data_IF_524479557555
#
_entry.id   IF_524479557555
#
_cell.length_a   1.000
_cell.length_b   1.000
_cell.length_c   1.000
_cell.angle_alpha   90.00
_cell.angle_beta   90.00
_cell.angle_gamma   90.00
#
_symmetry.space_group_name_H-M   'P 1'
#
loop_
_entity.id
_entity.type
_entity.pdbx_description
1 polymer ?
#
# COMPACT_ATOMS: atom_id res chain seq x y z
N UNK A 1 -34.12 36.98 -19.73
CA UNK A 1 -33.03 35.57 -18.43
C UNK A 1 -32.10 34.69 -18.80
N UNK A 2 -31.42 35.27 -20.07
CA UNK A 2 -29.66 34.08 -20.74
C UNK A 2 -28.29 35.58 -20.73
N UNK A 3 -29.09 36.88 -19.81
CA UNK A 3 -27.82 37.83 -19.51
C UNK A 3 -27.37 37.32 -17.85
N UNK A 4 -28.19 36.81 -16.98
CA UNK A 4 -27.83 36.59 -15.60
C UNK A 4 -26.74 35.23 -16.11
N UNK A 5 -26.87 34.30 -16.81
CA UNK A 5 -26.01 33.16 -16.54
C UNK A 5 -24.61 33.34 -16.94
N UNK A 6 -24.50 34.25 -18.13
CA UNK A 6 -23.48 34.94 -18.65
C UNK A 6 -22.39 35.52 -17.11
N UNK A 7 -22.99 35.90 -16.69
CA UNK A 7 -22.30 36.70 -15.49
C UNK A 7 -21.85 35.96 -14.23
N UNK A 8 -22.79 34.85 -13.83
CA UNK A 8 -22.14 33.31 -13.20
C UNK A 8 -20.88 32.78 -12.93
N UNK A 9 -21.21 32.81 -14.76
CA UNK A 9 -19.67 31.96 -15.18
C UNK A 9 -18.25 32.82 -14.95
N UNK A 10 -18.81 34.09 -15.51
CA UNK A 10 -17.21 34.81 -15.82
C UNK A 10 -16.47 34.80 -13.96
N UNK A 11 -17.57 34.89 -12.86
CA UNK A 11 -17.30 34.93 -11.46
C UNK A 11 -16.32 33.90 -10.64
N UNK A 12 -16.67 32.84 -11.63
CA UNK A 12 -16.23 31.46 -11.65
C UNK A 12 -14.39 31.24 -11.91
N UNK A 13 -14.12 31.97 -13.00
CA UNK A 13 -12.85 32.02 -13.69
C UNK A 13 -11.31 32.74 -12.93
N UNK A 14 -11.90 33.69 -12.28
CA UNK A 14 -11.36 34.64 -11.62
C UNK A 14 -10.52 33.81 -9.83
N UNK A 15 -11.42 32.66 -9.48
CA UNK A 15 -10.84 32.77 -8.38
C UNK A 15 -9.75 31.90 -8.18
N UNK A 16 -8.37 31.66 -8.59
CA UNK A 16 -7.41 30.79 -8.90
C UNK A 16 -6.30 31.88 -9.05
N UNK A 17 -6.01 32.31 -7.85
CA UNK A 17 -4.34 32.91 -7.93
C UNK A 17 -4.18 33.17 -6.21
N UNK A 18 -4.26 32.14 -5.60
CA UNK A 18 -3.25 32.02 -4.26
C UNK A 18 -1.92 31.54 -4.57
N UNK A 19 -0.93 32.28 -4.43
CA UNK A 19 0.78 32.50 -4.65
C UNK A 19 1.20 31.10 -4.22
N UNK A 20 2.36 30.37 -4.99
CA UNK A 20 3.41 29.57 -4.50
C UNK A 20 3.68 30.52 -3.27
N UNK A 21 4.16 29.72 -2.26
CA UNK A 21 4.57 30.52 -0.82
C UNK A 21 6.31 29.57 -1.46
N UNK A 22 7.08 30.92 -1.38
CA UNK A 22 8.35 30.34 -1.63
C UNK A 22 8.73 29.88 -0.17
N UNK A 23 9.26 28.73 -0.22
CA UNK A 23 9.79 27.71 0.84
C UNK A 23 11.02 28.72 1.58
N UNK A 24 10.64 29.87 2.60
CA UNK A 24 11.89 30.35 2.94
C UNK A 24 12.71 29.12 3.57
N UNK A 25 13.83 28.82 3.71
CA UNK A 25 14.59 28.01 4.05
C UNK A 25 14.88 28.20 5.76
N UNK A 26 15.04 27.04 6.29
CA UNK A 26 15.17 27.82 8.08
C UNK A 26 16.36 28.03 7.91
N UNK A 27 16.64 29.35 9.02
CA UNK A 27 17.68 29.65 9.38
C UNK A 27 18.35 28.55 10.41
N UNK A 28 19.28 28.06 9.58
CA UNK A 28 19.81 27.28 10.75
C UNK A 28 20.40 27.81 12.12
N UNK A 29 19.50 27.41 13.03
CA UNK A 29 19.69 27.89 14.51
C UNK A 29 20.41 26.59 14.96
N UNK A 30 21.99 27.24 15.65
CA UNK A 30 23.20 26.45 16.00
C UNK A 30 22.51 25.48 16.59
N UNK A 31 22.91 23.82 16.62
CA UNK A 31 21.98 22.96 16.93
C UNK A 31 22.41 23.13 18.61
N UNK A 32 21.46 23.13 19.31
CA UNK A 32 21.96 22.76 20.97
C UNK A 32 22.19 21.68 21.44
N UNK A 33 23.22 21.72 21.94
CA UNK A 33 24.25 20.04 22.29
C UNK A 33 23.47 19.19 22.86
N UNK A 34 22.41 20.20 24.00
CA UNK A 34 21.43 19.38 24.57
C UNK A 34 19.79 19.29 24.47
N UNK A 35 19.72 19.63 22.89
CA UNK A 35 18.35 18.78 22.16
C UNK A 35 18.03 17.68 22.53
N UNK A 36 17.25 17.24 23.46
CA UNK A 36 16.79 15.39 23.63
C UNK A 36 15.97 15.38 22.62
N UNK A 37 16.33 14.78 21.14
CA UNK A 37 15.76 14.23 20.55
C UNK A 37 14.87 13.32 20.69
N UNK A 38 13.15 13.20 20.20
CA UNK A 38 12.43 12.58 20.95
C UNK A 38 12.21 11.63 19.67
N UNK A 39 13.02 10.59 20.24
CA UNK A 39 13.09 9.13 18.97
C UNK A 39 11.81 8.64 18.72
N UNK A 40 11.17 8.94 19.59
CA UNK A 40 9.84 8.40 18.89
C UNK A 40 8.51 9.09 17.70
N UNK A 41 8.77 10.66 18.24
CA UNK A 41 8.31 11.74 16.73
C UNK A 41 8.52 11.29 15.67
N UNK A 42 10.05 10.65 15.62
CA UNK A 42 11.01 10.75 13.79
C UNK A 42 10.84 9.67 13.29
N UNK A 43 10.28 8.49 14.10
CA UNK A 43 9.96 7.14 13.60
C UNK A 43 8.59 6.93 12.70
N UNK A 44 8.91 6.69 10.94
CA UNK A 44 7.73 6.61 10.86
C UNK A 44 6.92 5.39 10.87
N UNK A 45 5.77 5.36 11.40
CA UNK A 45 4.64 4.72 11.60
C UNK A 45 4.90 3.18 10.83
N UNK A 46 5.45 2.30 11.67
CA UNK A 46 5.02 1.06 10.90
C UNK A 46 3.51 0.54 10.53
N UNK A 47 3.50 0.44 9.25
CA UNK A 47 2.22 -0.61 8.71
C UNK A 47 2.53 -1.88 9.35
N UNK A 48 1.52 -2.34 10.29
CA UNK A 48 1.52 -3.62 10.42
C UNK A 48 0.52 -4.54 8.80
N UNK A 49 1.24 -5.10 8.15
CA UNK A 49 0.15 -5.86 6.91
C UNK A 49 0.46 -7.42 7.50
N UNK A 50 -1.31 -8.08 7.00
CA UNK A 50 -1.41 -9.20 7.42
C UNK A 50 -0.50 -10.23 6.13
N UNK A 51 -0.28 -10.93 6.67
CA UNK A 51 1.24 -12.12 5.86
C UNK A 51 0.18 -13.57 5.09
N UNK A 52 0.27 -13.57 4.60
CA UNK A 52 -0.34 -15.03 3.58
C UNK A 52 0.86 -15.91 3.02
N UNK A 53 1.63 -16.51 3.99
CA UNK A 53 2.64 -17.96 3.88
C UNK A 53 2.13 -18.55 2.79
N UNK A 54 3.14 -19.27 1.47
CA UNK A 54 3.30 -19.83 0.65
C UNK A 54 4.29 -20.79 0.86
N UNK A 55 4.33 -21.94 0.19
CA UNK A 55 5.77 -22.54 -0.01
C UNK A 55 7.11 -22.51 -1.36
N UNK A 56 6.07 -22.21 -2.11
CA UNK A 56 7.13 -21.73 -3.42
C UNK A 56 6.44 -20.23 -3.58
N UNK A 57 6.71 -19.57 -4.83
CA UNK A 57 6.37 -18.61 -5.72
C UNK A 57 5.80 -19.16 -6.30
N UNK A 58 4.82 -20.22 -6.62
CA UNK A 58 3.93 -20.61 -7.97
C UNK A 58 2.44 -20.21 -7.53
N UNK A 59 1.91 -19.41 -8.66
CA UNK A 59 0.70 -18.87 -8.42
C UNK A 59 0.56 -17.82 -7.98
N UNK A 60 1.79 -17.12 -7.75
CA UNK A 60 2.37 -15.81 -6.30
C UNK A 60 3.03 -14.92 -7.60
N UNK A 61 2.75 -13.89 -8.45
CA UNK A 61 3.51 -12.93 -8.86
C UNK A 61 4.73 -12.27 -7.97
N UNK A 62 5.64 -12.56 -7.13
CA UNK A 62 6.52 -12.83 -6.42
C UNK A 62 7.53 -12.16 -6.82
N UNK A 63 7.75 -10.34 -6.13
CA UNK A 63 8.47 -9.68 -7.17
C UNK A 63 8.15 -8.88 -7.90
N UNK A 64 7.40 -9.03 -8.20
CA UNK A 64 6.12 -8.52 -8.97
C UNK A 64 5.31 -6.75 -8.18
N UNK A 65 6.60 -5.52 -8.52
CA UNK A 65 5.86 -4.01 -7.89
C UNK A 65 4.33 -3.88 -8.33
N UNK A 66 3.89 -4.20 -9.55
CA UNK A 66 2.32 -4.02 -9.71
C UNK A 66 1.33 -5.24 -9.09
N UNK A 67 1.78 -6.07 -8.70
CA UNK A 67 0.88 -6.96 -7.69
C UNK A 67 1.28 -6.72 -5.85
N UNK A 68 2.64 -7.04 -5.96
CA UNK A 68 2.97 -6.10 -4.48
C UNK A 68 1.97 -4.91 -4.10
N UNK A 69 2.30 -3.88 -4.48
CA UNK A 69 1.10 -2.47 -4.41
C UNK A 69 0.17 -2.68 -4.62
N UNK A 70 -0.34 -3.61 -5.19
CA UNK A 70 -2.14 -4.08 -5.00
C UNK A 70 -2.20 -4.83 -3.64
N UNK A 71 -1.74 -5.39 -3.58
CA UNK A 71 -1.70 -6.65 -2.19
C UNK A 71 -1.41 -5.67 -0.89
N UNK A 72 -0.78 -4.54 -0.63
CA UNK A 72 -0.28 -3.66 -0.10
C UNK A 72 -1.10 -3.02 0.18
N UNK A 73 -1.96 -2.50 -0.60
CA UNK A 73 -3.21 -1.48 -0.58
C UNK A 73 -4.05 -2.42 0.25
N UNK A 74 -4.40 -3.46 0.11
CA UNK A 74 -5.62 -4.39 0.46
C UNK A 74 -4.95 -5.01 2.17
N UNK A 75 -3.60 -4.39 2.31
CA UNK A 75 -2.88 -4.50 3.89
C UNK A 75 -2.58 -5.67 4.08
N UNK A 76 -2.20 -6.50 2.87
CA UNK A 76 -1.50 -8.04 3.21
C UNK A 76 -0.24 -7.71 1.86
N UNK A 77 0.52 -9.15 1.98
CA UNK A 77 1.39 -9.21 1.49
C UNK A 77 1.66 -11.08 1.12
N UNK A 78 2.07 -11.57 0.24
CA UNK A 78 2.41 -13.00 0.35
C UNK A 78 4.09 -12.86 0.62
N UNK A 79 4.06 -14.18 2.22
CA UNK A 79 5.66 -14.24 2.37
C UNK A 79 5.68 -15.86 1.99
N UNK A 80 7.31 -15.97 1.22
CA UNK A 80 7.18 -17.34 0.98
C UNK A 80 8.40 -18.24 1.46
N UNK A 81 8.09 -19.11 2.62
CA UNK A 81 8.39 -19.49 3.13
C UNK A 81 8.65 -21.12 3.24
N UNK A 82 9.91 -21.65 2.21
CA UNK A 82 10.62 -23.30 2.15
C UNK A 82 10.03 -24.10 3.20
N UNK A 83 9.61 -25.29 2.53
CA UNK A 83 9.47 -26.42 3.75
C UNK A 83 11.23 -26.82 4.05
N UNK A 84 10.70 -26.89 5.54
CA UNK A 84 12.29 -27.20 6.84
C UNK A 84 13.27 -26.31 6.90
N UNK A 85 12.79 -25.28 6.45
CA UNK A 85 13.87 -23.85 6.56
C UNK A 85 13.80 -23.54 8.21
N UNK A 86 14.55 -23.42 8.83
CA UNK A 86 14.68 -22.60 10.21
C UNK A 86 13.67 -21.60 10.26
N UNK A 87 12.86 -21.41 10.84
CA UNK A 87 11.92 -20.41 11.37
C UNK A 87 10.70 -20.41 10.20
N UNK A 88 10.63 -21.37 9.89
CA UNK A 88 9.49 -21.68 8.76
C UNK A 88 8.41 -22.45 9.49
N UNK A 89 7.04 -21.83 8.97
CA UNK A 89 5.92 -22.35 9.99
C UNK A 89 5.65 -23.72 9.79
N UNK A 90 5.27 -24.95 10.61
CA UNK A 90 4.63 -26.17 10.72
C UNK A 90 3.33 -25.96 9.65
N UNK A 91 3.32 -26.97 8.93
CA UNK A 91 1.64 -26.82 7.73
C UNK A 91 0.71 -26.99 8.68
N UNK A 92 0.34 -27.22 9.58
CA UNK A 92 -0.74 -26.63 10.28
C UNK A 92 -0.99 -25.44 11.18
N UNK A 93 0.23 -25.07 11.34
CA UNK A 93 0.27 -23.52 11.92
C UNK A 93 0.03 -22.68 10.42
N UNK A 94 0.48 -22.93 9.71
CA UNK A 94 0.46 -22.16 8.54
C UNK A 94 -0.98 -22.37 7.85
N UNK A 95 -1.25 -22.97 7.73
CA UNK A 95 -3.16 -23.02 7.45
C UNK A 95 -3.90 -22.25 8.30
N UNK A 96 -3.60 -22.72 9.50
CA UNK A 96 -4.56 -21.52 10.67
C UNK A 96 -4.31 -20.46 10.87
N UNK A 97 -2.86 -20.07 10.77
CA UNK A 97 -2.59 -18.87 10.14
C UNK A 97 -3.32 -17.99 8.89
N UNK A 98 -3.03 -18.99 8.04
CA UNK A 98 -3.60 -18.69 6.58
C UNK A 98 -5.26 -18.32 6.77
N UNK A 99 -5.75 -19.07 7.17
CA UNK A 99 -7.21 -19.18 7.52
C UNK A 99 -7.46 -17.92 8.05
N UNK A 100 -7.04 -17.46 9.52
CA UNK A 100 -6.97 -16.15 10.18
C UNK A 100 -7.59 -15.08 9.35
N UNK A 101 -6.04 -14.73 8.15
CA UNK A 101 -5.45 -13.73 7.02
C UNK A 101 -6.77 -13.77 6.42
N UNK A 102 -7.02 -14.65 5.77
CA UNK A 102 -8.23 -15.07 4.68
C UNK A 102 -9.71 -14.31 5.21
N UNK A 103 -10.37 -14.82 6.43
CA UNK A 103 -11.24 -14.41 7.34
C UNK A 103 -11.16 -13.55 7.34
N UNK A 104 -10.31 -12.49 7.80
CA UNK A 104 -10.13 -10.99 8.10
C UNK A 104 -10.03 -10.18 6.67
N UNK A 105 -9.29 -10.81 5.73
CA UNK A 105 -9.43 -10.13 4.21
C UNK A 105 -11.46 -10.57 3.85
N UNK A 106 -11.80 -11.27 3.70
CA UNK A 106 -13.22 -11.26 3.68
C UNK A 106 -14.40 -10.77 4.30
N UNK A 107 -13.85 -10.08 5.65
CA UNK A 107 -14.71 -9.05 6.23
C UNK A 107 -14.53 -7.73 5.81
N UNK A 108 -12.79 -7.55 5.69
CA UNK A 108 -12.25 -6.23 5.64
C UNK A 108 -12.54 -5.96 4.13
N UNK A 109 -12.19 -6.84 3.30
CA UNK A 109 -12.59 -6.35 1.77
C UNK A 109 -13.75 -7.37 0.74
N UNK A 110 -14.33 -7.82 1.73
CA UNK A 110 -15.58 -8.72 0.98
C UNK A 110 -15.02 -9.78 1.06
N UNK A 111 -16.28 -10.82 -0.01
CA UNK A 111 -15.92 -12.07 0.00
C UNK A 111 -15.60 -12.71 -1.53
N UNK A 112 -16.05 -11.23 -2.20
CA UNK A 112 -15.11 -11.36 -4.10
C UNK A 112 -13.43 -10.51 -3.76
N UNK A 113 -12.87 -10.77 -2.58
CA UNK A 113 -11.51 -10.21 -2.55
C UNK A 113 -10.32 -11.02 -3.33
N UNK A 114 -10.67 -12.48 -3.25
CA UNK A 114 -10.01 -13.21 -3.94
C UNK A 114 -9.83 -13.12 -5.32
N UNK A 115 -11.16 -12.96 -5.95
CA UNK A 115 -11.63 -12.15 -7.55
C UNK A 115 -10.53 -11.31 -8.10
N UNK A 116 -10.83 -10.23 -6.86
CA UNK A 116 -10.35 -9.07 -7.23
C UNK A 116 -8.61 -9.28 -7.37
N UNK A 117 -8.31 -10.28 -6.38
CA UNK A 117 -6.84 -10.36 -6.30
C UNK A 117 -6.20 -11.11 -7.61
N UNK A 118 -6.99 -12.19 -8.28
CA UNK A 118 -6.74 -12.63 -9.33
C UNK A 118 -7.14 -12.12 -10.72
N UNK A 119 -7.68 -11.41 -10.36
CA UNK A 119 -8.14 -10.00 -11.71
C UNK A 119 -6.58 -9.30 -11.54
N UNK A 120 -6.33 -8.73 -10.88
CA UNK A 120 -5.35 -7.90 -10.47
C UNK A 120 -3.79 -8.16 -10.98
N UNK A 121 -3.50 -9.82 -10.74
CA UNK A 121 -2.67 -10.39 -10.69
C UNK A 121 -2.84 -11.16 -12.60
N UNK A 122 -3.72 -11.11 -13.16
CA UNK A 122 -3.69 -11.72 -14.66
C UNK A 122 -3.12 -10.29 -15.43
N UNK A 123 -3.87 -9.10 -14.87
CA UNK A 123 -3.42 -8.19 -15.33
C UNK A 123 -2.39 -7.47 -15.49
N UNK A 124 -1.63 -7.87 -13.85
CA UNK A 124 0.12 -7.21 -13.34
C UNK A 124 0.96 -8.52 -14.95
N UNK A 125 0.65 -9.79 -14.71
CA UNK A 125 1.06 -10.41 -15.59
C UNK A 125 1.41 -9.90 -16.97
N UNK A 126 0.22 -9.60 -17.86
CA UNK A 126 0.21 -9.70 -18.67
C UNK A 126 0.95 -8.11 -19.09
N UNK A 127 1.01 -7.16 -18.46
CA UNK A 127 1.85 -5.86 -18.37
C UNK A 127 3.60 -6.10 -18.27
N UNK A 128 3.80 -7.12 -17.23
CA UNK A 128 4.81 -7.43 -17.16
C UNK A 128 5.52 -8.25 -18.13
N UNK A 129 4.81 -9.18 -18.82
CA UNK A 129 5.41 -10.48 -19.14
C UNK A 129 5.80 -11.41 -18.16
N UNK A 130 5.68 -11.09 -16.77
CA UNK A 130 5.89 -12.19 -15.55
C UNK A 130 5.32 -14.16 -16.10
N UNK A 131 5.64 -14.25 -16.80
CA UNK A 131 4.58 -15.76 -17.06
C UNK A 131 5.06 -16.77 -16.15
N UNK A 132 5.91 -16.45 -15.41
CA UNK A 132 6.38 -17.64 -14.51
C UNK A 132 5.90 -17.73 -12.81
N UNK A 133 5.17 -16.69 -12.47
CA UNK A 133 4.63 -16.22 -11.13
C UNK A 133 3.15 -17.11 -11.30
#
# INVERSE_FOLDING_TARGET
MRLTIVLFVLAAVLGFNKGYAQETMPKTNTIDANAKVNKEKERPKRKHYMTIVKFDTKGILYGNKCFEDFTKSMGFFYDVQNKGQSGSLNGFTKFWHNAGVKTALVFTHWPWWKARVNKKKKDCRKLSGDFVG
#
